data_IF_928570207839
#
_entry.id   IF_928570207839
#
_cell.length_a   1.000
_cell.length_b   1.000
_cell.length_c   1.000
_cell.angle_alpha   90.00
_cell.angle_beta   90.00
_cell.angle_gamma   90.00
#
_symmetry.space_group_name_H-M   'P 1'
#
loop_
_entity.id
_entity.type
_entity.pdbx_description
1 polymer ?
#
# COMPACT_ATOMS: atom_id res chain seq x y z
N UNK A 1 9.66 14.59 -0.18
CA UNK A 1 10.38 13.09 -0.49
C UNK A 1 8.90 12.07 -0.30
N UNK A 2 8.86 11.37 -1.46
CA UNK A 2 7.54 10.41 -1.36
C UNK A 2 8.55 8.84 -1.05
N UNK A 3 7.55 8.50 0.30
CA UNK A 3 7.74 7.05 0.24
C UNK A 3 7.00 5.95 -0.28
N UNK A 4 7.27 4.73 -0.67
CA UNK A 4 6.63 4.03 -1.31
C UNK A 4 6.68 2.72 -0.17
N UNK A 5 5.23 2.28 0.17
CA UNK A 5 5.09 0.95 0.65
C UNK A 5 4.73 0.06 -0.44
N UNK A 6 5.21 -0.92 -0.60
CA UNK A 6 5.07 -2.28 -1.43
C UNK A 6 4.58 -3.50 -0.50
N UNK A 7 3.47 -3.96 -0.58
CA UNK A 7 2.94 -4.68 -0.38
C UNK A 7 2.21 -5.80 -1.08
N UNK A 8 2.88 -5.93 -2.06
CA UNK A 8 2.26 -6.62 -3.73
C UNK A 8 2.84 -8.10 -3.41
N UNK A 9 3.44 -8.80 -2.40
CA UNK A 9 3.84 -10.12 -1.80
C UNK A 9 2.93 -10.25 -0.58
N UNK A 10 2.45 -10.04 -0.35
CA UNK A 10 1.88 -10.18 1.10
C UNK A 10 0.09 -10.03 0.61
N UNK A 11 -0.50 -10.84 1.74
CA UNK A 11 -1.67 -11.81 1.27
C UNK A 11 -2.56 -11.06 2.54
N UNK A 12 -3.94 -10.66 2.89
CA UNK A 12 -4.37 -10.58 4.12
C UNK A 12 -3.99 -11.40 4.89
N UNK A 13 -4.05 -11.55 6.39
CA UNK A 13 -4.13 -10.68 7.21
C UNK A 13 -2.74 -10.01 7.19
N UNK A 14 -1.67 -10.97 7.01
CA UNK A 14 -0.41 -9.94 7.28
C UNK A 14 -0.18 -8.65 6.27
N UNK A 15 -0.72 -8.11 5.05
CA UNK A 15 -0.55 -7.27 4.73
C UNK A 15 -1.20 -6.08 5.24
N UNK A 16 -2.15 -6.18 6.08
CA UNK A 16 -2.88 -5.46 6.76
C UNK A 16 -1.50 -4.55 8.03
N UNK A 17 -1.11 -5.39 8.56
CA UNK A 17 -0.24 -5.84 9.67
C UNK A 17 1.20 -4.73 10.01
N UNK A 18 1.26 -5.12 8.39
CA UNK A 18 2.49 -4.44 7.58
C UNK A 18 2.55 -2.77 7.63
N UNK A 19 1.02 -2.39 6.47
CA UNK A 19 0.40 -1.38 6.54
C UNK A 19 0.12 -0.76 8.01
N UNK A 20 -0.37 -1.29 8.86
CA UNK A 20 -0.38 -0.26 10.07
C UNK A 20 0.99 -0.11 10.80
N UNK A 21 1.51 -1.09 11.24
CA UNK A 21 3.07 -0.98 11.78
C UNK A 21 3.57 0.34 10.95
N UNK A 22 3.95 0.24 9.16
CA UNK A 22 4.72 1.38 8.68
C UNK A 22 3.83 2.51 8.73
N UNK A 23 2.81 2.65 8.71
CA UNK A 23 2.40 4.21 9.28
C UNK A 23 2.40 4.95 10.61
N UNK A 24 2.00 3.95 11.78
CA UNK A 24 2.34 3.94 13.00
C UNK A 24 4.11 4.65 13.05
N UNK A 25 5.54 3.93 12.60
CA UNK A 25 6.18 3.94 12.47
C UNK A 25 6.59 5.18 12.14
N UNK A 26 5.84 6.04 10.66
CA UNK A 26 5.98 6.94 10.59
C UNK A 26 5.58 8.19 11.31
N UNK A 27 4.56 7.77 11.59
CA UNK A 27 3.68 9.16 12.67
C UNK A 27 4.51 9.09 13.87
N UNK A 28 5.50 8.12 14.55
CA UNK A 28 6.08 8.16 15.88
C UNK A 28 7.58 8.97 15.40
N UNK A 29 8.29 8.39 14.46
CA UNK A 29 9.14 9.50 13.41
C UNK A 29 9.00 10.48 13.17
N UNK A 30 7.76 11.35 13.22
CA UNK A 30 7.30 12.55 13.19
C UNK A 30 7.36 12.92 11.32
N UNK A 31 7.20 11.97 10.65
CA UNK A 31 7.47 12.17 9.24
C UNK A 31 5.94 12.99 9.04
N UNK A 32 6.25 14.09 8.06
CA UNK A 32 5.30 14.70 7.25
C UNK A 32 5.83 14.86 5.68
N UNK A 33 4.47 14.13 5.32
CA UNK A 33 4.69 14.08 3.56
C UNK A 33 3.35 12.95 3.27
N UNK A 34 4.23 12.53 1.56
CA UNK A 34 3.65 11.56 1.14
C UNK A 34 3.60 9.98 0.95
N UNK A 35 2.93 9.17 1.77
CA UNK A 35 3.11 7.88 1.36
C UNK A 35 2.27 7.32 0.31
N UNK A 36 3.08 6.44 -0.18
CA UNK A 36 1.99 5.82 -1.21
C UNK A 36 2.21 4.40 -0.82
N UNK A 37 1.33 3.76 -0.97
CA UNK A 37 0.80 2.27 -0.71
C UNK A 37 0.15 1.70 -1.75
N UNK A 38 1.18 0.25 -2.00
CA UNK A 38 0.72 -0.33 -3.45
C UNK A 38 0.80 -1.81 -2.78
N UNK A 39 -0.38 -2.14 -3.14
CA UNK A 39 -1.09 -3.78 -2.97
C UNK A 39 -2.13 -4.28 -3.87
N UNK A 40 -2.37 -5.82 -3.55
CA UNK A 40 -3.19 -6.21 -4.42
C UNK A 40 -4.21 -6.87 -4.04
N UNK A 41 -4.61 -5.89 -2.43
CA UNK A 41 -5.51 -6.42 -1.48
C UNK A 41 -6.68 -5.12 -2.14
N UNK A 42 -7.79 -5.81 -2.69
CA UNK A 42 -8.98 -4.81 -2.98
C UNK A 42 -9.80 -4.36 -1.78
N UNK A 43 -9.36 -4.36 -0.63
CA UNK A 43 -10.05 -4.30 0.49
C UNK A 43 -9.43 -2.91 1.60
N UNK A 44 -7.97 -2.95 1.12
CA UNK A 44 -6.77 -2.21 1.85
C UNK A 44 -7.26 -1.16 1.90
N UNK A 45 -7.71 -0.43 1.28
CA UNK A 45 -8.49 0.80 1.35
C UNK A 45 -9.53 0.99 2.00
N UNK A 46 -10.49 0.34 2.71
CA UNK A 46 -11.39 0.28 3.21
C UNK A 46 -10.72 0.23 5.07
N UNK A 47 -9.89 -0.77 4.82
CA UNK A 47 -9.24 -1.00 6.27
C UNK A 47 -8.16 0.01 7.05
N UNK A 48 -7.69 0.69 5.82
CA UNK A 48 -6.80 1.81 5.99
C UNK A 48 -8.04 3.08 6.32
N UNK A 49 -8.88 3.39 5.86
CA UNK A 49 -9.97 4.04 6.46
C UNK A 49 -10.49 4.35 7.62
N UNK A 50 -11.04 2.76 8.09
CA UNK A 50 -11.47 2.53 9.10
C UNK A 50 -10.29 2.47 10.19
N UNK A 51 -9.12 2.45 10.22
CA UNK A 51 -7.84 2.43 10.95
C UNK A 51 -7.59 3.94 11.39
N UNK A 52 -7.36 4.95 10.26
CA UNK A 52 -7.22 6.10 10.46
C UNK A 52 -8.66 7.00 11.34
N UNK A 53 -9.73 6.74 10.98
CA UNK A 53 -11.48 7.40 11.85
C UNK A 53 -10.84 6.51 13.00
N UNK A 54 -10.56 5.44 13.18
CA UNK A 54 -10.91 4.74 14.50
C UNK A 54 -9.90 4.99 15.82
N UNK A 55 -8.24 5.92 15.11
CA UNK A 55 -7.59 6.44 16.26
C UNK A 55 -7.19 7.80 15.82
N UNK A 56 -8.28 8.42 15.33
CA UNK A 56 -8.38 9.74 14.55
C UNK A 56 -7.14 10.63 14.18
N UNK A 57 -6.17 9.34 13.23
CA UNK A 57 -4.78 9.69 12.98
C UNK A 57 -4.83 11.01 11.80
N UNK A 58 -3.54 11.50 11.95
CA UNK A 58 -3.41 13.11 11.17
C UNK A 58 -3.24 12.65 9.26
N UNK A 59 -3.91 11.84 8.78
CA UNK A 59 -3.90 11.29 7.92
C UNK A 59 -4.90 11.79 6.77
N UNK A 60 -4.68 11.86 5.32
CA UNK A 60 -5.89 12.04 4.51
C UNK A 60 -5.22 11.05 3.33
N UNK A 61 -6.53 10.18 2.88
CA UNK A 61 -6.15 9.76 0.85
C UNK A 61 -6.39 10.69 0.14
N UNK A 62 -5.18 10.74 -0.28
CA UNK A 62 -5.10 11.46 -1.37
C UNK A 62 -5.45 11.72 -2.87
N UNK A 63 -4.92 10.30 -3.25
CA UNK A 63 -5.79 9.29 -4.74
C UNK A 63 -5.58 7.78 -4.16
N UNK A 64 -6.47 7.20 -4.97
CA UNK A 64 -6.70 5.70 -4.98
C UNK A 64 -6.92 5.47 -6.68
N UNK A 65 -6.17 4.86 -7.08
CA UNK A 65 -6.08 4.22 -8.66
C UNK A 65 -5.65 2.40 -8.64
N UNK A 66 -5.96 2.20 -9.30
CA UNK A 66 -5.11 0.70 -10.05
C UNK A 66 -4.75 0.62 -11.21
N UNK A 67 -3.61 0.01 -11.38
CA UNK A 67 -2.34 -0.06 -12.11
C UNK A 67 -2.65 -1.45 -12.65
N UNK A 68 -3.05 -1.81 -13.77
CA UNK A 68 -2.83 -2.76 -14.48
C UNK A 68 -1.48 -3.67 -14.57
N UNK A 69 -1.52 -4.78 -13.56
CA UNK A 69 -0.39 -5.82 -14.37
C UNK A 69 -0.06 -6.14 -15.46
N UNK A 70 0.73 -6.00 -16.03
CA UNK A 70 0.99 -6.09 -17.59
C UNK A 70 2.35 -7.53 -17.34
N UNK A 71 2.42 -8.23 -18.25
CA UNK A 71 3.18 -9.31 -18.49
C UNK A 71 4.41 -9.07 -18.17
N UNK A 72 5.07 -7.54 -18.72
CA UNK A 72 6.38 -6.99 -18.27
C UNK A 72 6.42 -6.77 -16.80
N UNK A 73 5.42 -6.77 -16.45
CA UNK A 73 5.58 -6.76 -14.57
C UNK A 73 5.85 -8.41 -13.62
N UNK A 74 5.01 -9.00 -14.73
CA UNK A 74 5.44 -10.17 -13.85
C UNK A 74 6.88 -10.55 -14.25
N UNK A 75 7.20 -10.66 -15.55
CA UNK A 75 8.16 -10.98 -16.09
C UNK A 75 9.30 -10.27 -15.12
N UNK A 76 9.29 -9.04 -14.75
CA UNK A 76 10.14 -8.27 -13.75
C UNK A 76 10.45 -9.11 -12.57
N UNK A 77 9.33 -9.29 -11.90
CA UNK A 77 9.15 -9.75 -10.38
C UNK A 77 9.88 -11.36 -10.75
N UNK A 78 9.09 -12.32 -11.72
CA UNK A 78 9.96 -13.90 -11.75
C UNK A 78 11.49 -13.44 -11.88
N UNK A 79 12.10 -12.63 -12.89
CA UNK A 79 13.73 -12.32 -13.29
C UNK A 79 14.15 -11.98 -11.88
N UNK A 80 13.84 -11.49 -10.87
CA UNK A 80 14.02 -10.54 -9.69
C UNK A 80 14.41 -12.17 -8.71
N UNK A 81 13.83 -12.99 -9.07
CA UNK A 81 13.15 -14.19 -8.21
C UNK A 81 12.61 -13.87 -6.73
N UNK A 82 11.69 -12.90 -6.95
CA UNK A 82 11.11 -12.39 -5.64
C UNK A 82 9.75 -13.13 -6.22
N UNK A 83 9.15 -13.69 -6.93
CA UNK A 83 7.97 -14.32 -7.48
C UNK A 83 7.97 -15.46 -8.00
N UNK A 84 6.90 -16.15 -8.31
CA UNK A 84 6.48 -16.95 -9.34
C UNK A 84 5.26 -16.45 -10.40
N UNK A 85 5.01 -17.08 -11.67
CA UNK A 85 3.90 -16.53 -12.12
C UNK A 85 2.33 -17.17 -11.96
N UNK A 86 2.50 -18.55 -11.04
CA UNK A 86 1.59 -18.69 -10.34
C UNK A 86 0.76 -17.90 -9.33
N UNK A 87 2.13 -16.81 -8.38
CA UNK A 87 1.10 -15.91 -7.36
C UNK A 87 0.86 -14.79 -8.13
N UNK A 88 0.54 -14.68 -9.30
CA UNK A 88 -0.36 -13.25 -9.79
C UNK A 88 -1.37 -13.79 -10.19
N UNK A 89 -1.77 -15.14 -10.44
CA UNK A 89 -3.15 -15.79 -10.65
C UNK A 89 -4.34 -15.34 -9.78
N UNK A 90 -5.10 -14.85 -10.91
CA UNK A 90 -6.43 -13.89 -10.00
C UNK A 90 -6.02 -12.25 -9.69
N UNK A 91 -4.80 -11.99 -10.12
CA UNK A 91 -4.39 -10.41 -9.62
C UNK A 91 -4.78 -10.04 -11.04
N UNK A 92 -5.38 -9.00 -11.04
CA UNK A 92 -5.35 -8.02 -12.64
C UNK A 92 -4.80 -6.92 -12.43
N UNK A 93 -4.58 -6.07 -10.82
CA UNK A 93 -4.43 -4.67 -10.74
C UNK A 93 -3.28 -4.83 -9.38
N UNK A 94 -2.82 -3.54 -9.13
CA UNK A 94 -1.53 -2.93 -8.34
C UNK A 94 -3.22 -2.09 -7.69
N UNK A 95 -3.79 -2.12 -6.53
CA UNK A 95 -4.24 -0.85 -6.33
C UNK A 95 -3.28 -0.22 -5.47
N UNK A 96 -2.97 0.98 -5.75
CA UNK A 96 -2.22 2.12 -5.66
C UNK A 96 -3.21 3.21 -4.28
N UNK A 97 -2.81 3.40 -3.26
CA UNK A 97 -3.36 4.24 -2.16
C UNK A 97 -2.32 5.55 -1.98
N UNK A 98 -2.46 6.40 -2.24
CA UNK A 98 -1.71 8.06 -2.23
C UNK A 98 -2.33 8.26 -0.57
N UNK A 99 -1.51 8.37 0.73
CA UNK A 99 -1.46 8.99 2.04
C UNK A 99 -0.64 10.58 2.02
N UNK A 100 -1.47 11.72 2.97
CA UNK A 100 -0.43 12.59 3.32
C UNK A 100 -0.49 12.66 5.02
N UNK A 101 0.82 12.42 5.41
CA UNK A 101 0.62 12.39 6.65
C UNK A 101 0.91 13.55 6.87
N UNK A 102 0.46 14.37 7.44
CA UNK A 102 0.40 15.89 8.15
C UNK A 102 -1.29 16.42 8.85
N UNK A 103 -1.13 17.64 9.40
CA UNK A 103 -2.29 18.56 9.85
C UNK A 103 -2.38 19.39 8.51
N UNK A 104 -3.70 18.78 7.57
CA UNK A 104 -4.10 19.77 6.53
C UNK A 104 -3.97 21.52 6.97
N UNK A 105 -3.29 22.11 6.82
CA UNK A 105 -3.80 23.55 6.76
C UNK A 105 -4.99 24.43 6.72
#
# INVERSE_FOLDING_TARGET
MTQTLSLQEHRCPYAMSIMRRAIESAIDAKYTGLITIETIEKSMQNHLLQFIDSYELPIEINECYNVPITQKYIDSCCNTGSAIPEDFIGINDIHTIQLYIGKKK
#
